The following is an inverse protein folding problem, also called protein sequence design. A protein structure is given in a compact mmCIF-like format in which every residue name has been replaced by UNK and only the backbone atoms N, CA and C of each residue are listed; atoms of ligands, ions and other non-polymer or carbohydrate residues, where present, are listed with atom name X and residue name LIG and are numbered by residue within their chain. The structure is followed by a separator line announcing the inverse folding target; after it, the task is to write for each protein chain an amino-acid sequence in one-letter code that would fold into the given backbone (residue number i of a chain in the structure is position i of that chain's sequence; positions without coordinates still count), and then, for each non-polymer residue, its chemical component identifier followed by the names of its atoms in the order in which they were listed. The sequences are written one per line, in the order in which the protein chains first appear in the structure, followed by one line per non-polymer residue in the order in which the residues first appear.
data_IF_393962773443
#
_entry.id   IF_393962773443
#
_cell.length_a   1.000
_cell.length_b   1.000
_cell.length_c   1.000
_cell.angle_alpha   90.00
_cell.angle_beta   90.00
_cell.angle_gamma   90.00
#
_symmetry.space_group_name_H-M   'P 1'
#
loop_
_entity.id
_entity.type
_entity.pdbx_description
1 polymer ?
#
# COMPACT_ATOMS: atom_id res chain seq x y z
N UNK A 1 0.23 14.46 -11.45
CA UNK A 1 0.69 13.66 -10.38
C UNK A 1 0.07 14.47 -9.60
N UNK A 2 -0.57 15.64 -8.88
CA UNK A 2 -0.80 16.77 -7.54
C UNK A 2 -2.29 16.18 -7.05
N UNK A 3 -3.15 15.98 -8.31
CA UNK A 3 -4.11 14.95 -8.66
C UNK A 3 -4.27 14.07 -7.94
N UNK A 4 -3.25 12.90 -8.45
CA UNK A 4 -3.31 11.38 -8.00
C UNK A 4 -2.26 11.53 -6.60
N UNK A 5 -1.43 12.36 -6.34
CA UNK A 5 -1.31 12.25 -4.60
C UNK A 5 -2.17 12.27 -4.09
N UNK A 6 -3.00 13.82 -4.31
CA UNK A 6 -4.36 14.18 -3.29
C UNK A 6 -5.29 13.18 -3.12
N UNK A 7 -5.98 12.58 -4.00
CA UNK A 7 -6.43 11.15 -3.69
C UNK A 7 -5.78 9.91 -3.36
N UNK A 8 -4.60 9.81 -3.56
CA UNK A 8 -4.13 8.29 -2.91
C UNK A 8 -4.07 9.03 -0.98
N UNK A 9 -3.47 9.95 -0.96
CA UNK A 9 -3.44 10.77 0.19
C UNK A 9 -4.73 10.41 1.03
N UNK A 10 -5.87 11.15 0.07
CA UNK A 10 -7.29 11.15 0.88
C UNK A 10 -7.31 9.51 1.14
N UNK A 11 -7.18 8.75 0.36
CA UNK A 11 -7.40 7.02 0.20
C UNK A 11 -7.24 6.24 1.75
N UNK A 12 -5.58 6.82 2.10
CA UNK A 12 -5.28 6.24 3.26
C UNK A 12 -5.84 6.82 4.76
N UNK A 13 -6.61 8.55 4.36
CA UNK A 13 -7.64 8.72 5.73
C UNK A 13 -8.45 7.95 5.41
N UNK A 14 -9.04 7.85 4.67
CA UNK A 14 -10.15 7.00 4.86
C UNK A 14 -10.67 5.61 5.05
N UNK A 15 -8.93 5.29 4.56
CA UNK A 15 -9.02 3.76 5.71
C UNK A 15 -9.00 3.53 6.81
N UNK A 16 -8.31 4.71 7.52
CA UNK A 16 -8.20 4.94 9.32
C UNK A 16 -9.55 5.40 9.56
N UNK A 17 -10.64 5.95 8.55
CA UNK A 17 -11.96 6.41 9.14
C UNK A 17 -13.16 5.70 9.07
N UNK A 18 -12.71 4.58 8.06
CA UNK A 18 -13.92 2.92 7.66
C UNK A 18 -13.40 2.58 8.75
N UNK A 19 -11.83 2.23 8.91
CA UNK A 19 -11.70 1.09 10.10
C UNK A 19 -12.61 1.28 11.35
N UNK A 20 -12.45 2.30 11.61
CA UNK A 20 -13.27 3.35 12.85
C UNK A 20 -14.53 3.08 12.62
N UNK A 21 -14.88 3.37 11.67
CA UNK A 21 -16.75 3.38 11.38
C UNK A 21 -17.21 2.08 11.72
N UNK A 22 -16.54 0.83 10.99
CA UNK A 22 -16.97 -0.57 10.72
C UNK A 22 -16.29 -1.66 11.80
N UNK A 23 -15.71 -0.93 12.75
CA UNK A 23 -15.11 -1.42 13.82
C UNK A 23 -15.59 -3.02 14.05
N UNK A 24 -16.78 -2.97 14.59
CA UNK A 24 -18.09 -3.96 14.57
C UNK A 24 -17.90 -5.06 14.20
N UNK A 25 -17.74 -4.87 12.67
CA UNK A 25 -18.39 -5.90 11.70
C UNK A 25 -17.53 -6.28 10.35
N UNK A 26 -16.77 -5.26 10.19
CA UNK A 26 -15.59 -5.12 9.02
C UNK A 26 -14.64 -4.35 9.36
N UNK A 27 -13.61 -5.01 9.01
CA UNK A 27 -11.93 -5.04 9.11
C UNK A 27 -11.85 -3.58 7.88
N UNK A 28 -10.83 -2.79 7.38
CA UNK A 28 -10.38 -1.99 6.65
C UNK A 28 -9.09 -1.82 7.14
N UNK A 29 -7.86 -2.28 5.74
CA UNK A 29 -6.66 -1.96 5.89
C UNK A 29 -6.32 -1.84 4.62
N UNK A 30 -4.75 -1.29 4.48
CA UNK A 30 -4.98 -0.77 3.16
C UNK A 30 -3.24 -1.50 2.66
N UNK A 31 -2.92 -1.81 1.68
CA UNK A 31 -1.57 -1.94 1.25
C UNK A 31 -0.90 -0.66 0.31
N UNK A 32 -0.02 -0.19 0.55
CA UNK A 32 0.56 0.93 -0.27
C UNK A 32 1.82 0.32 -1.38
N UNK A 33 1.46 -0.02 -2.20
CA UNK A 33 3.14 -0.70 -3.13
C UNK A 33 4.02 0.98 -3.72
N UNK A 34 5.49 0.64 -3.92
CA UNK A 34 5.97 1.05 -4.65
C UNK A 34 5.94 0.66 -6.24
N UNK A 35 6.60 1.20 -6.88
CA UNK A 35 7.00 0.81 -8.60
C UNK A 35 7.48 -1.19 -7.92
N UNK A 36 6.09 -1.30 -9.04
CA UNK A 36 5.88 -2.90 -8.93
C UNK A 36 6.42 -3.37 -10.30
N UNK A 37 5.24 -3.53 -11.46
CA UNK A 37 5.59 -3.30 -12.47
C UNK A 37 6.02 -2.03 -13.69
N UNK A 38 6.83 -2.18 -14.37
CA UNK A 38 7.54 -0.97 -14.94
C UNK A 38 6.09 -1.03 -16.21
N UNK A 39 5.52 0.11 -16.45
CA UNK A 39 4.90 0.37 -17.72
C UNK A 39 5.04 -0.85 -18.85
N UNK A 40 4.44 -0.86 -20.07
CA UNK A 40 5.02 -1.28 -21.10
C UNK A 40 5.72 -0.85 -22.10
N UNK A 41 7.17 -0.74 -22.48
CA UNK A 41 7.57 0.08 -23.45
C UNK A 41 8.58 1.58 -22.42
N UNK A 42 8.29 1.52 -21.32
CA UNK A 42 8.79 2.49 -20.38
C UNK A 42 10.04 1.88 -19.39
N UNK A 43 10.99 2.09 -19.61
CA UNK A 43 12.25 1.87 -18.80
C UNK A 43 12.16 3.10 -17.37
N UNK A 44 11.34 2.83 -16.67
CA UNK A 44 10.93 3.81 -15.45
C UNK A 44 12.20 3.69 -14.77
N UNK A 45 12.90 4.80 -14.22
CA UNK A 45 13.52 4.68 -13.51
C UNK A 45 12.65 5.36 -11.72
N UNK A 46 12.50 3.91 -11.07
CA UNK A 46 11.86 3.40 -10.08
C UNK A 46 12.18 4.42 -9.02
N UNK A 47 13.65 5.15 -8.82
CA UNK A 47 14.13 6.05 -7.68
C UNK A 47 14.48 4.57 -6.58
N UNK A 48 15.61 5.11 -5.49
CA UNK A 48 15.82 4.02 -5.02
C UNK A 48 15.34 3.38 -3.95
N UNK A 49 15.23 2.46 -3.79
CA UNK A 49 14.77 1.12 -2.96
C UNK A 49 15.97 0.32 -2.19
N UNK A 50 16.12 0.91 -0.93
CA UNK A 50 17.41 -0.10 0.42
C UNK A 50 16.86 -1.46 0.26
N UNK A 51 15.80 -1.67 0.08
CA UNK A 51 15.03 -3.42 -0.31
C UNK A 51 15.52 -3.67 -1.94
N UNK A 52 15.55 -3.09 -3.04
CA UNK A 52 14.94 -3.26 -4.50
C UNK A 52 13.33 -3.11 -4.65
N UNK A 53 13.36 -3.49 -6.03
CA UNK A 53 11.93 -3.19 -6.24
C UNK A 53 11.35 -4.87 -6.14
N UNK A 54 9.80 -4.26 -5.35
CA UNK A 54 8.59 -5.49 -4.89
C UNK A 54 8.60 -5.80 -6.17
N UNK A 55 8.10 -7.40 -5.36
CA UNK A 55 7.64 -8.15 -6.93
C UNK A 55 5.72 -8.06 -6.53
N UNK A 56 4.83 -8.46 -7.76
CA UNK A 56 3.50 -8.49 -7.52
C UNK A 56 3.12 -9.42 -6.58
N UNK A 57 3.93 -10.66 -5.89
CA UNK A 57 3.81 -11.79 -5.05
C UNK A 57 4.02 -10.98 -3.50
N UNK A 58 5.22 -10.00 -3.61
CA UNK A 58 5.02 -9.10 -2.37
C UNK A 58 3.96 -8.65 -2.08
N UNK A 59 3.15 -7.73 -2.90
CA UNK A 59 1.45 -7.11 -2.59
C UNK A 59 0.78 -8.00 -2.20
N UNK A 60 0.87 -9.26 -2.64
CA UNK A 60 -0.42 -10.24 -2.43
C UNK A 60 -0.07 -10.74 -1.11
N UNK A 61 1.30 -10.96 -1.01
CA UNK A 61 1.28 -11.60 0.90
C UNK A 61 1.22 -10.70 1.61
N UNK A 62 1.18 -9.88 1.30
CA UNK A 62 0.72 -8.66 2.07
C UNK A 62 -0.76 -8.24 2.42
N UNK A 63 -1.22 -8.73 1.56
CA UNK A 63 -3.16 -8.77 1.48
C UNK A 63 -3.45 -9.92 2.43
N UNK A 64 -2.60 -10.94 1.70
CA UNK A 64 -2.86 -12.35 2.68
C UNK A 64 -2.55 -12.14 4.05
N UNK A 65 -1.17 -11.64 4.88
CA UNK A 65 -0.95 -11.02 6.17
C UNK A 65 -2.58 -10.72 6.43
N UNK A 66 -2.92 -9.02 5.46
CA UNK A 66 -4.03 -8.73 6.29
C UNK A 66 -5.32 -9.30 6.63
N UNK A 67 -5.36 -9.97 5.95
CA UNK A 67 -6.80 -11.12 5.47
C UNK A 67 -6.73 -11.88 6.67
N UNK A 68 -5.39 -12.61 7.03
CA UNK A 68 -4.98 -13.68 8.47
C UNK A 68 -5.16 -12.61 9.50
N UNK A 69 -4.49 -11.33 9.65
CA UNK A 69 -4.34 -10.75 10.86
C UNK A 69 -5.99 -10.24 11.83
N UNK A 70 -6.41 -11.14 12.22
CA UNK A 70 -7.87 -10.88 12.26
C UNK A 70 -7.81 -9.42 13.70
N UNK A 71 -7.23 -9.63 14.27
CA UNK A 71 -6.99 -8.08 15.71
C UNK A 71 -6.70 -7.13 14.84
N UNK A 72 -6.15 -6.79 13.47
CA UNK A 72 -5.78 -5.87 12.57
C UNK A 72 -7.14 -5.00 11.80
N UNK A 73 -7.38 -4.03 11.84
CA UNK A 73 -8.00 -3.21 11.15
C UNK A 73 -7.09 -1.26 11.26
N UNK A 74 -7.37 -0.84 10.45
CA UNK A 74 -6.89 0.66 9.77
C UNK A 74 -5.75 0.95 9.30
N UNK A 75 -4.57 -0.93 9.52
CA UNK A 75 -3.30 -0.32 9.47
C UNK A 75 -3.24 -0.45 7.63
N UNK A 76 -1.73 0.13 7.61
CA UNK A 76 -0.78 0.59 6.26
C UNK A 76 0.07 -0.09 6.17
N UNK A 77 -0.03 -0.97 5.07
CA UNK A 77 1.65 -1.52 4.67
C UNK A 77 2.16 -0.94 3.73
N UNK A 78 3.55 -0.39 4.05
CA UNK A 78 4.02 -0.31 2.72
C UNK A 78 4.80 -1.88 1.87
N UNK A 79 4.36 -1.54 0.69
CA UNK A 79 5.11 -2.65 -0.23
C UNK A 79 6.21 -1.75 -1.42
N UNK A 80 7.12 -0.98 -0.77
CA UNK A 80 7.80 0.02 -1.59
C UNK A 80 9.41 -0.56 -1.61
N UNK A 81 9.65 -1.35 -1.23
CA UNK A 81 11.20 -1.55 -1.03
C UNK A 81 11.76 -0.59 -0.35
N UNK A 82 10.94 0.37 0.78
CA UNK A 82 11.80 1.12 1.78
C UNK A 82 11.83 2.52 1.12
N UNK A 83 11.23 3.21 0.02
CA UNK A 83 11.17 3.95 -0.74
C UNK A 83 10.74 4.82 0.01
N UNK A 84 9.42 4.68 0.48
CA UNK A 84 8.57 5.91 1.19
C UNK A 84 9.68 6.42 2.76
N UNK A 85 10.68 5.54 2.98
CA UNK A 85 11.84 6.29 3.86
C UNK A 85 12.60 7.11 3.57
N UNK A 86 12.99 7.50 2.23
CA UNK A 86 13.69 8.91 1.66
C UNK A 86 13.10 9.52 1.38
#
# INVERSE_FOLDING_TARGET
RDAYERTKRGLLADTKKYAALFADTIRVNAVAPGPVLAPEGVSEKAGEMPLGRPSPEDVARAVVFLLEANATTGCIIPVDGGQSLL
#
